data_IF_747455931657
#
_entry.id   IF_747455931657
#
_cell.length_a   1.000
_cell.length_b   1.000
_cell.length_c   1.000
_cell.angle_alpha   90.00
_cell.angle_beta   90.00
_cell.angle_gamma   90.00
#
_symmetry.space_group_name_H-M   'P 1'
#
loop_
_entity.id
_entity.type
_entity.pdbx_description
1 polymer ?
#
# COMPACT_ATOMS: atom_id res chain seq x y z
N UNK A 1 -5.53 -40.45 -7.42
CA UNK A 1 -4.81 -40.97 -6.40
C UNK A 1 -4.24 -39.79 -5.50
N UNK A 2 -5.11 -39.59 -4.49
CA UNK A 2 -4.77 -38.64 -2.99
C UNK A 2 -3.69 -38.93 -1.97
N UNK A 3 -2.48 -38.45 -2.74
CA UNK A 3 -1.21 -38.59 -1.63
C UNK A 3 -1.11 -37.99 -0.52
N UNK A 4 -2.32 -38.30 0.25
CA UNK A 4 -2.33 -37.81 1.46
C UNK A 4 -2.15 -38.63 2.71
N UNK A 5 -1.07 -39.12 3.28
CA UNK A 5 -0.72 -39.74 3.79
C UNK A 5 -0.31 -38.94 5.32
N UNK A 6 -1.28 -39.26 6.34
CA UNK A 6 -1.27 -37.71 7.95
C UNK A 6 0.62 -37.69 8.02
N UNK A 7 1.57 -39.02 7.24
CA UNK A 7 3.15 -38.46 7.61
C UNK A 7 3.59 -37.98 6.97
N UNK A 8 3.02 -37.51 5.23
CA UNK A 8 3.38 -36.51 4.66
C UNK A 8 3.09 -35.27 5.00
N UNK A 9 1.22 -34.90 5.09
CA UNK A 9 1.13 -34.14 5.89
C UNK A 9 1.97 -32.96 6.85
N UNK A 10 2.29 -33.98 7.67
CA UNK A 10 2.59 -33.57 8.85
C UNK A 10 4.19 -33.36 8.93
N UNK A 11 4.60 -33.93 7.75
CA UNK A 11 6.36 -33.07 7.12
C UNK A 11 5.39 -31.77 6.54
N UNK A 12 5.04 -31.72 5.23
CA UNK A 12 4.74 -30.11 5.09
C UNK A 12 4.07 -28.90 6.25
N UNK A 13 3.32 -29.34 7.02
CA UNK A 13 3.21 -28.51 8.54
C UNK A 13 4.20 -28.41 8.86
N UNK A 14 4.92 -29.02 9.39
CA UNK A 14 6.00 -29.22 10.21
C UNK A 14 7.62 -27.74 9.38
N UNK A 15 7.39 -28.03 8.06
CA UNK A 15 8.03 -27.22 7.06
C UNK A 15 7.48 -25.76 7.10
N UNK A 16 6.25 -25.19 7.06
CA UNK A 16 5.57 -24.41 7.11
C UNK A 16 5.27 -23.57 8.17
N UNK A 17 5.97 -24.43 9.37
CA UNK A 17 5.57 -24.07 10.89
C UNK A 17 6.70 -23.33 10.76
N UNK A 18 7.97 -23.88 10.04
CA UNK A 18 9.65 -23.92 10.81
C UNK A 18 9.95 -22.36 9.69
N UNK A 19 8.75 -22.17 9.02
CA UNK A 19 8.93 -20.79 8.09
C UNK A 19 8.57 -19.57 8.64
N UNK A 20 8.03 -19.66 10.08
CA UNK A 20 7.28 -18.64 11.14
C UNK A 20 6.19 -18.33 10.72
N UNK A 21 5.38 -16.90 11.51
CA UNK A 21 3.94 -17.13 11.28
C UNK A 21 4.22 -16.06 10.26
N UNK A 22 2.94 -15.90 9.53
CA UNK A 22 2.99 -14.83 8.82
C UNK A 22 2.29 -13.60 8.73
N UNK A 23 2.80 -12.44 7.81
CA UNK A 23 2.35 -10.85 8.14
C UNK A 23 0.77 -10.92 7.80
N UNK A 24 -0.25 -10.51 8.42
CA UNK A 24 -1.57 -10.26 8.62
C UNK A 24 -1.68 -9.08 7.72
N UNK A 25 -2.38 -9.20 6.68
CA UNK A 25 -2.79 -7.91 5.69
C UNK A 25 -3.32 -6.97 6.45
N UNK A 26 -3.87 -7.19 7.60
CA UNK A 26 -4.60 -5.82 8.30
C UNK A 26 -3.62 -4.98 9.02
N UNK A 27 -2.28 -5.40 9.22
CA UNK A 27 -1.20 -5.34 10.28
C UNK A 27 -0.80 -4.31 9.22
N UNK A 28 -1.34 -2.83 9.02
CA UNK A 28 -0.29 -2.02 8.56
C UNK A 28 -0.98 -0.58 8.79
N UNK A 29 -0.31 0.47 8.28
CA UNK A 29 -0.56 1.93 8.75
C UNK A 29 0.25 2.90 7.87
N UNK A 30 -0.63 3.81 7.30
CA UNK A 30 -0.30 4.87 6.35
C UNK A 30 0.17 6.25 7.15
N UNK A 31 1.25 6.61 7.28
CA UNK A 31 1.57 7.86 7.66
C UNK A 31 2.15 8.75 6.73
N UNK A 32 1.25 10.28 6.25
CA UNK A 32 1.27 11.39 5.82
C UNK A 32 2.30 12.10 6.20
N UNK A 33 3.45 12.25 5.77
CA UNK A 33 4.60 13.23 6.64
C UNK A 33 3.80 14.78 6.69
N UNK A 34 4.37 15.23 7.75
CA UNK A 34 3.36 16.63 8.29
C UNK A 34 1.88 16.52 8.93
N UNK A 35 1.34 15.04 8.85
CA UNK A 35 -0.14 14.74 9.21
C UNK A 35 -0.03 13.50 9.53
N UNK A 36 0.93 12.90 10.78
CA UNK A 36 1.36 11.88 11.75
C UNK A 36 0.01 11.60 11.62
N UNK A 37 -1.12 12.26 12.71
CA UNK A 37 -2.08 11.67 13.45
C UNK A 37 -2.96 11.32 12.47
N UNK A 38 -3.12 11.26 11.36
CA UNK A 38 -4.56 10.94 10.53
C UNK A 38 -4.33 9.58 9.77
N UNK A 39 -3.18 8.75 10.21
CA UNK A 39 -3.18 7.05 10.44
C UNK A 39 -4.29 6.43 10.73
N UNK A 40 -4.76 6.97 11.55
CA UNK A 40 -5.98 6.01 12.51
C UNK A 40 -6.65 6.07 11.76
N UNK A 41 -7.48 6.36 10.92
CA UNK A 41 -8.28 7.28 9.61
C UNK A 41 -8.18 6.22 8.61
N UNK A 42 -6.63 5.81 7.85
CA UNK A 42 -6.91 5.06 7.02
C UNK A 42 -6.95 3.81 7.38
N UNK A 43 -8.10 3.04 6.32
CA UNK A 43 -8.34 1.94 6.11
C UNK A 43 -7.41 1.47 5.06
N UNK A 44 -7.61 1.61 3.69
CA UNK A 44 -7.06 0.61 3.06
C UNK A 44 -5.72 1.90 2.17
N UNK A 45 -4.63 0.79 2.08
CA UNK A 45 -3.68 1.84 1.52
C UNK A 45 -2.77 0.92 0.84
N UNK A 46 -1.93 1.06 -0.29
CA UNK A 46 -1.37 0.00 -1.28
C UNK A 46 -0.26 0.17 -0.92
N UNK A 47 0.28 -0.89 -0.41
CA UNK A 47 1.68 -1.73 -0.42
C UNK A 47 2.57 -1.74 -1.94
N UNK A 48 3.97 -1.14 -1.65
CA UNK A 48 4.78 -1.01 -2.76
C UNK A 48 5.26 -2.08 -3.00
N UNK A 49 5.27 -2.86 -4.14
CA UNK A 49 6.32 -3.33 -4.60
C UNK A 49 7.49 -3.49 -5.95
N UNK A 50 8.67 -3.71 -6.32
CA UNK A 50 9.12 -3.75 -6.85
C UNK A 50 9.57 -4.90 -7.55
N UNK A 51 8.75 -4.43 -9.26
CA UNK A 51 8.63 -5.28 -10.07
C UNK A 51 9.28 -4.73 -11.44
N UNK A 52 9.20 -5.85 -12.34
CA UNK A 52 10.24 -5.24 -13.90
C UNK A 52 8.24 -4.63 -14.49
N UNK A 53 8.07 -3.37 -15.21
CA UNK A 53 7.22 -2.93 -16.13
C UNK A 53 6.49 -3.66 -16.86
N UNK A 54 7.16 -4.85 -17.38
CA UNK A 54 6.97 -5.95 -18.28
C UNK A 54 8.26 -6.56 -19.16
N UNK A 55 7.48 -7.55 -20.13
CA UNK A 55 8.82 -8.24 -21.06
C UNK A 55 8.49 -7.96 -22.12
N UNK A 56 10.19 -7.76 -22.66
CA UNK A 56 10.62 -7.76 -24.07
C UNK A 56 10.20 -9.08 -24.65
N UNK A 57 9.06 -9.48 -26.00
CA UNK A 57 10.19 -10.69 -26.34
C UNK A 57 10.70 -10.37 -27.31
N UNK A 58 11.80 -11.05 -27.65
CA UNK A 58 12.88 -10.94 -28.71
C UNK A 58 12.57 -12.85 -29.37
N UNK A 59 12.35 -12.35 -30.60
CA UNK A 59 12.58 -13.96 -31.61
C UNK A 59 13.92 -14.23 -31.43
N UNK A 60 14.00 -15.56 -31.81
CA UNK A 60 15.59 -16.44 -31.33
C UNK A 60 15.39 -17.36 -33.29
N UNK A 61 16.31 -17.46 -33.80
CA UNK A 61 16.63 -18.13 -34.56
C UNK A 61 15.51 -19.73 -34.30
N UNK A 62 15.34 -20.64 -35.67
CA UNK A 62 14.37 -21.72 -34.93
C UNK A 62 12.87 -21.39 -34.67
N UNK A 63 12.31 -20.45 -34.25
CA UNK A 63 11.11 -19.81 -34.00
C UNK A 63 11.57 -20.03 -32.41
N UNK A 64 11.91 -20.33 -31.83
CA UNK A 64 11.99 -19.56 -30.69
C UNK A 64 11.70 -18.51 -30.02
N UNK A 65 11.77 -18.17 -28.63
CA UNK A 65 11.49 -17.46 -27.89
C UNK A 65 12.07 -16.87 -26.83
N UNK A 66 12.65 -15.36 -26.53
CA UNK A 66 13.43 -15.33 -25.21
C UNK A 66 12.49 -13.91 -24.66
N UNK A 67 12.54 -14.35 -23.34
CA UNK A 67 11.94 -12.94 -22.70
C UNK A 67 13.05 -12.00 -21.74
N UNK A 68 13.20 -11.09 -22.10
CA UNK A 68 13.72 -9.92 -21.54
C UNK A 68 12.83 -9.39 -20.63
N UNK A 69 13.49 -8.75 -19.30
CA UNK A 69 12.69 -7.95 -18.30
C UNK A 69 12.53 -6.43 -18.74
N UNK A 70 11.56 -6.08 -18.78
CA UNK A 70 11.72 -4.07 -18.51
C UNK A 70 12.39 -3.62 -17.57
N UNK A 71 12.27 -2.47 -17.64
CA UNK A 71 13.05 -1.14 -16.46
C UNK A 71 11.62 -1.50 -15.52
N UNK A 72 12.23 -1.43 -14.26
CA UNK A 72 11.72 -1.81 -12.92
C UNK A 72 10.67 -0.58 -12.64
N UNK A 73 9.67 -1.00 -12.15
CA UNK A 73 8.24 -0.33 -12.13
C UNK A 73 8.46 1.13 -11.28
N UNK A 74 8.93 1.75 -11.64
CA UNK A 74 9.03 2.95 -9.97
C UNK A 74 7.60 3.52 -9.66
N UNK A 75 7.15 4.42 -10.57
CA UNK A 75 5.49 5.15 -10.73
C UNK A 75 4.95 4.19 -10.61
N UNK A 76 3.59 4.05 -9.59
CA UNK A 76 3.08 3.10 -8.77
C UNK A 76 1.76 3.74 -8.58
N UNK A 77 0.71 2.99 -8.83
CA UNK A 77 -1.00 3.07 -8.08
C UNK A 77 -1.99 2.38 -7.89
N UNK A 78 -2.32 2.99 -6.24
CA UNK A 78 -3.32 1.36 -5.82
C UNK A 78 -4.31 2.32 -5.34
N UNK A 79 -5.09 1.22 -4.17
CA UNK A 79 -6.66 2.19 -3.79
C UNK A 79 -6.26 2.47 -2.65
N UNK A 80 -6.78 3.51 -2.15
CA UNK A 80 -6.31 4.00 -1.10
C UNK A 80 -8.23 4.71 -0.35
N UNK A 81 -8.49 4.41 1.00
CA UNK A 81 -9.81 4.64 1.38
C UNK A 81 -9.32 4.79 3.10
N UNK A 82 -10.23 6.18 3.37
CA UNK A 82 -9.92 6.74 4.74
C UNK A 82 -11.91 6.91 5.16
N UNK A 83 -11.90 6.46 6.62
CA UNK A 83 -13.26 7.23 7.18
C UNK A 83 -12.87 8.57 7.84
N UNK A 84 -14.27 8.92 7.28
CA UNK A 84 -14.47 10.51 7.75
C UNK A 84 -14.89 10.86 8.99
N UNK A 85 -14.44 11.37 9.43
CA UNK A 85 -15.09 11.65 11.05
C UNK A 85 -16.09 12.87 10.96
N UNK A 86 -16.83 13.21 12.00
CA UNK A 86 -18.04 13.74 12.35
C UNK A 86 -17.64 15.51 11.85
N UNK A 87 -16.07 15.91 12.01
CA UNK A 87 -15.69 17.32 12.38
C UNK A 87 -14.89 17.32 10.99
N UNK A 88 -14.82 16.48 9.81
CA UNK A 88 -14.32 16.84 8.75
C UNK A 88 -12.92 16.40 8.77
N UNK A 89 -12.21 15.67 9.03
CA UNK A 89 -10.97 15.46 9.07
C UNK A 89 -10.48 15.58 8.25
N UNK A 90 -10.61 14.31 7.20
CA UNK A 90 -10.07 14.22 5.55
C UNK A 90 -10.87 14.91 4.95
N UNK A 91 -11.59 15.74 4.82
CA UNK A 91 -12.03 16.75 3.75
C UNK A 91 -10.84 18.14 4.06
N UNK A 92 -10.52 18.13 5.92
CA UNK A 92 -9.52 19.25 5.88
C UNK A 92 -8.50 18.96 5.34
N UNK A 93 -7.99 17.77 5.52
CA UNK A 93 -6.88 16.82 5.63
C UNK A 93 -6.33 17.25 4.15
N UNK A 94 -6.97 16.48 2.83
CA UNK A 94 -7.41 17.09 1.52
C UNK A 94 -7.15 17.86 1.26
N UNK A 95 -7.73 19.42 1.50
CA UNK A 95 -7.64 20.97 1.55
C UNK A 95 -6.25 21.20 2.02
N UNK A 96 -5.71 21.15 3.18
CA UNK A 96 -4.87 21.18 3.57
C UNK A 96 -3.13 21.24 2.76
N UNK A 97 -3.88 19.61 2.27
CA UNK A 97 -2.28 19.30 1.41
C UNK A 97 -2.56 20.09 0.11
N UNK A 98 -3.64 20.53 -0.62
CA UNK A 98 -3.68 20.97 -1.91
C UNK A 98 -3.10 22.49 -1.95
N UNK A 99 -3.55 23.09 -0.49
CA UNK A 99 -3.07 24.50 0.04
C UNK A 99 -1.93 25.08 -0.21
N UNK A 100 -1.30 24.35 1.00
CA UNK A 100 -0.05 24.27 1.29
C UNK A 100 1.11 23.99 0.01
N UNK A 101 0.68 23.15 -0.95
CA UNK A 101 2.12 22.62 -1.72
C UNK A 101 1.49 23.90 -3.07
N UNK A 102 0.43 24.75 -2.93
CA UNK A 102 0.13 25.75 -4.02
C UNK A 102 -0.50 25.25 -5.27
N UNK A 103 -0.98 24.52 -5.17
CA UNK A 103 -1.42 23.83 -6.22
C UNK A 103 -2.77 24.75 -7.32
N UNK A 104 -3.23 25.43 -6.36
CA UNK A 104 -3.78 26.37 -7.11
C UNK A 104 -3.47 27.66 -7.93
N UNK A 105 -2.15 27.16 -7.67
CA UNK A 105 -0.98 28.44 -8.34
C UNK A 105 -0.13 27.85 -9.14
N UNK A 106 -0.62 26.65 -9.95
CA UNK A 106 0.29 25.57 -10.56
C UNK A 106 1.06 25.10 -10.25
N UNK A 107 1.14 25.24 -8.78
CA UNK A 107 2.35 24.02 -8.11
C UNK A 107 2.22 22.52 -8.11
N UNK A 108 2.98 21.57 -8.20
CA UNK A 108 2.64 20.42 -8.25
C UNK A 108 2.09 20.14 -6.58
N UNK A 109 1.12 19.45 -6.43
CA UNK A 109 0.31 18.82 -5.11
C UNK A 109 0.53 17.55 -4.51
N UNK A 110 2.21 17.40 -4.01
CA UNK A 110 2.89 16.32 -3.99
C UNK A 110 2.77 15.87 -2.28
N UNK A 111 3.23 14.85 -1.93
CA UNK A 111 3.49 15.12 -0.22
C UNK A 111 4.54 13.69 -0.42
N UNK A 112 5.20 13.30 0.55
CA UNK A 112 5.23 12.37 1.21
C UNK A 112 5.03 11.07 2.01
N UNK A 113 5.06 9.98 1.86
CA UNK A 113 4.45 8.96 3.14
C UNK A 113 5.50 8.11 3.26
N UNK A 114 5.01 7.39 4.38
CA UNK A 114 5.27 6.04 4.89
C UNK A 114 4.41 5.36 4.88
N UNK A 115 4.85 4.20 4.84
CA UNK A 115 3.65 2.85 4.65
C UNK A 115 4.49 1.87 6.27
N UNK A 116 3.92 1.67 6.61
CA UNK A 116 4.56 0.67 7.48
C UNK A 116 3.91 -0.97 8.02
N UNK A 117 4.17 -1.91 8.40
CA UNK A 117 3.90 -3.61 8.83
C UNK A 117 4.02 -2.98 10.21
N UNK A 118 2.67 -2.75 10.53
CA UNK A 118 2.77 -2.26 12.27
C UNK A 118 2.24 -1.15 12.10
N UNK A 119 2.48 -0.31 13.35
CA UNK A 119 2.28 0.85 13.65
C UNK A 119 3.54 1.86 13.56
N UNK A 120 3.57 3.50 13.07
CA UNK A 120 4.86 3.86 13.45
C UNK A 120 5.43 3.94 14.67
N UNK A 121 5.16 3.13 15.91
CA UNK A 121 5.95 3.01 17.27
C UNK A 121 6.49 1.64 17.17
N UNK A 122 5.42 0.77 16.35
CA UNK A 122 6.03 -0.68 16.25
C UNK A 122 5.86 -1.44 15.10
N UNK A 123 7.03 -1.78 14.55
CA UNK A 123 6.89 -2.24 13.11
C UNK A 123 7.71 -3.03 12.49
N UNK A 124 7.54 -3.91 11.94
CA UNK A 124 8.12 -4.90 11.45
C UNK A 124 9.40 -4.58 9.73
N UNK A 125 8.93 -3.94 9.22
CA UNK A 125 9.08 -3.12 8.34
C UNK A 125 8.50 -1.56 8.15
N UNK A 126 9.07 -0.16 7.55
CA UNK A 126 8.34 0.48 6.15
C UNK A 126 8.96 0.35 4.79
N UNK A 127 7.92 1.10 4.27
CA UNK A 127 8.60 1.82 3.02
C UNK A 127 8.10 2.95 3.00
N UNK A 128 9.20 3.85 2.01
CA UNK A 128 8.93 5.08 1.68
C UNK A 128 8.67 5.46 0.23
N UNK A 129 7.45 6.03 0.45
CA UNK A 129 6.71 6.71 -0.78
C UNK A 129 6.76 8.17 -1.02
N UNK A 130 7.39 8.58 -2.52
CA UNK A 130 7.40 9.90 -2.56
C UNK A 130 6.84 10.51 -3.47
N UNK A 131 6.63 11.91 -3.63
CA UNK A 131 5.98 12.54 -4.49
C UNK A 131 4.15 11.72 -5.06
N UNK A 132 3.45 11.36 -3.68
CA UNK A 132 2.43 10.95 -3.62
C UNK A 132 1.57 11.84 -3.67
N UNK A 133 0.43 12.00 -4.54
CA UNK A 133 -1.15 12.41 -4.74
C UNK A 133 -2.26 11.60 -4.43
N UNK A 134 -3.64 11.93 -4.26
CA UNK A 134 -4.60 11.21 -4.38
C UNK A 134 -5.43 11.65 -5.01
N UNK A 135 -6.25 10.72 -5.66
CA UNK A 135 -7.60 11.56 -6.73
C UNK A 135 -8.70 10.41 -6.60
N UNK A 136 -9.42 11.67 -5.26
CA UNK A 136 -10.66 11.17 -5.00
C UNK A 136 -12.19 11.09 -5.52
N UNK A 137 -12.67 9.46 -5.40
CA UNK A 137 -13.88 9.19 -6.25
C UNK A 137 -14.99 10.35 -5.47
N UNK A 138 -15.86 11.15 -6.22
CA UNK A 138 -17.33 11.56 -5.79
C UNK A 138 -17.61 10.40 -4.96
N UNK A 139 -18.28 10.72 -3.41
CA UNK A 139 -18.45 10.12 -2.52
C UNK A 139 -20.11 10.68 -2.41
N UNK A 140 -21.23 9.49 -2.70
CA UNK A 140 -22.33 9.92 -2.98
C UNK A 140 -22.89 9.56 -1.14
N UNK A 141 -23.85 10.39 -0.92
CA UNK A 141 -24.69 10.35 0.62
C UNK A 141 -25.66 10.12 0.76
N UNK A 142 -26.35 9.04 0.79
CA UNK A 142 -27.36 8.07 1.04
C UNK A 142 -28.05 8.33 2.28
N UNK A 143 -28.88 9.11 2.84
CA UNK A 143 -29.64 9.60 4.37
C UNK A 143 -30.37 8.28 4.55
N UNK A 144 -30.91 7.08 3.86
CA UNK A 144 -31.12 5.92 4.34
C UNK A 144 -30.35 4.88 5.20
N UNK A 145 -28.90 5.07 4.69
CA UNK A 145 -28.05 4.55 5.45
C UNK A 145 -27.35 4.85 6.25
N UNK A 146 -27.97 4.46 7.28
CA UNK A 146 -27.59 4.85 8.61
C UNK A 146 -26.28 4.18 9.27
N UNK A 147 -26.37 2.86 8.40
CA UNK A 147 -25.56 2.09 9.62
C UNK A 147 -24.08 1.78 9.32
N UNK A 148 -23.24 2.30 8.09
CA UNK A 148 -22.26 2.23 8.01
C UNK A 148 -21.71 3.31 7.50
N UNK A 149 -20.06 3.97 8.29
CA UNK A 149 -19.50 5.19 8.16
C UNK A 149 -19.26 5.64 6.84
N UNK A 150 -19.19 7.11 6.73
CA UNK A 150 -18.80 7.57 5.17
C UNK A 150 -17.28 6.91 5.19
N UNK A 151 -17.00 6.82 3.75
CA UNK A 151 -15.49 6.25 3.36
C UNK A 151 -15.27 7.48 2.53
N UNK A 152 -14.30 7.94 2.57
CA UNK A 152 -13.69 8.36 1.37
C UNK A 152 -12.33 7.55 0.45
N UNK A 153 -12.64 6.95 -0.81
CA UNK A 153 -12.23 6.39 -1.23
C UNK A 153 -11.47 7.18 -2.33
N UNK A 154 -10.31 6.58 -3.05
CA UNK A 154 -9.44 6.87 -4.57
C UNK A 154 -8.45 6.20 -4.54
N UNK A 155 -7.80 6.74 -5.85
CA UNK A 155 -6.67 6.21 -5.98
C UNK A 155 -5.16 7.10 -5.66
N UNK A 156 -4.55 6.34 -4.73
CA UNK A 156 -3.27 7.22 -4.57
C UNK A 156 -1.93 6.69 -5.68
N UNK A 157 -1.21 7.87 -6.20
CA UNK A 157 -0.12 7.73 -7.08
C UNK A 157 0.89 8.16 -6.24
N UNK A 158 1.94 7.26 -6.47
CA UNK A 158 3.01 7.25 -5.80
C UNK A 158 4.59 6.87 -6.34
N UNK A 159 5.60 7.14 -6.09
CA UNK A 159 7.09 6.67 -6.77
C UNK A 159 7.28 5.62 -5.60
N UNK A 160 7.66 4.24 -5.74
CA UNK A 160 8.88 3.84 -4.38
C UNK A 160 10.27 3.48 -5.33
N UNK A 161 11.12 3.30 -4.89
CA UNK A 161 12.18 3.45 -5.48
C UNK A 161 13.25 2.13 -4.35
N UNK A 162 12.26 1.10 -4.28
CA UNK A 162 13.14 0.57 -2.77
C UNK A 162 13.35 0.45 -1.30
N UNK A 163 13.11 2.29 -1.55
CA UNK A 163 13.45 2.58 0.10
C UNK A 163 12.56 1.65 1.25
N UNK A 164 13.42 0.47 1.87
CA UNK A 164 12.73 -0.23 2.44
C UNK A 164 13.66 0.14 3.87
N UNK A 165 12.98 0.48 4.84
CA UNK A 165 13.94 -0.12 6.09
C UNK A 165 13.50 -1.39 7.09
N UNK A 166 14.30 -1.46 8.03
CA UNK A 166 13.79 -2.67 9.02
C UNK A 166 13.18 -2.21 10.05
N UNK A 167 12.35 -2.39 10.74
CA UNK A 167 11.69 -1.92 12.15
C UNK A 167 12.34 -2.38 13.47
N UNK A 168 11.88 -2.01 14.34
CA UNK A 168 11.99 -2.26 15.98
C UNK A 168 11.57 -3.60 16.40
N UNK A 169 10.56 -4.04 15.73
CA UNK A 169 9.82 -4.84 16.75
C UNK A 169 10.76 -6.55 16.32
N UNK A 170 10.42 -7.58 17.33
CA UNK A 170 11.26 -8.52 17.75
C UNK A 170 9.71 -9.46 17.80
N UNK A 171 8.20 -8.85 17.73
CA UNK A 171 7.57 -9.44 18.67
C UNK A 171 6.90 -10.33 17.04
N UNK A 172 7.41 -10.56 15.94
CA UNK A 172 6.92 -11.67 15.04
C UNK A 172 7.64 -12.68 14.54
N UNK A 173 8.39 -12.90 15.59
CA UNK A 173 9.46 -14.52 15.71
C UNK A 173 8.67 -15.57 16.35
#
# INVERSE_FOLDING_TARGET
MTVSNASYLKTFYDKTVAHGAKVISSDFTLEIEGFEDYWLLCKQAPWPELSSQGEIEIPTPLGSMMYQPQQIRTAQQGQISFYETVVGDIDNLMLELITQSGAYSGARSTFNCKIYEGTPEKYLRYKRLIDCFVQLDTVDRDWENRTQPLMVQGTMFFHYFGETVEGNSSDYN
#
